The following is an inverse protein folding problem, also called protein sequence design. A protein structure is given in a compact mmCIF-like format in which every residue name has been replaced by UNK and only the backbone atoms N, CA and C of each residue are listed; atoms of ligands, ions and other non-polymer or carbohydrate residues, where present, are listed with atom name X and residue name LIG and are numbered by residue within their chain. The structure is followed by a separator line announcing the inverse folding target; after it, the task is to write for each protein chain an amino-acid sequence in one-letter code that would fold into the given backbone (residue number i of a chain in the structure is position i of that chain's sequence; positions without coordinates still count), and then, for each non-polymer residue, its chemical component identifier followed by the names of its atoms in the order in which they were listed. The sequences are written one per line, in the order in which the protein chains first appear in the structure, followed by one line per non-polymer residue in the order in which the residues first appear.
data_IF_660037585875
#
_entry.id   IF_660037585875
#
_cell.length_a   1.000
_cell.length_b   1.000
_cell.length_c   1.000
_cell.angle_alpha   90.00
_cell.angle_beta   90.00
_cell.angle_gamma   90.00
#
_symmetry.space_group_name_H-M   'P 1'
#
loop_
_entity.id
_entity.type
_entity.pdbx_description
1 polymer ?
#
# COMPACT_ATOMS: atom_id res chain seq x y z
N UNK A 1 7.49 -4.40 -10.38
CA UNK A 1 7.82 -3.10 -10.62
C UNK A 1 7.12 -2.68 -11.61
N UNK A 2 7.42 -1.41 -11.94
CA UNK A 2 6.41 -0.78 -12.92
C UNK A 2 6.37 -1.24 -14.51
N UNK A 3 7.74 -2.38 -14.85
CA UNK A 3 7.83 -2.43 -15.90
C UNK A 3 6.84 -3.87 -16.35
N UNK A 4 6.29 -4.41 -15.06
CA UNK A 4 5.45 -5.63 -15.53
C UNK A 4 4.20 -5.18 -15.86
N UNK A 5 3.68 -3.95 -15.77
CA UNK A 5 2.62 -3.27 -15.64
C UNK A 5 2.30 -2.17 -17.27
N UNK A 6 3.39 -2.14 -17.50
CA UNK A 6 4.12 -1.50 -19.04
C UNK A 6 3.83 -2.84 -19.77
N UNK A 7 4.45 -3.62 -19.47
CA UNK A 7 4.11 -5.15 -20.35
C UNK A 7 3.14 -5.60 -20.85
N UNK A 8 2.47 -5.83 -19.61
CA UNK A 8 0.83 -6.26 -19.72
C UNK A 8 0.16 -5.13 -20.49
N UNK A 9 -0.04 -4.18 -20.83
CA UNK A 9 -0.98 -2.68 -21.16
C UNK A 9 0.04 -2.83 -22.53
N UNK A 10 0.99 -2.68 -23.36
CA UNK A 10 1.94 -3.07 -24.64
C UNK A 10 1.06 -4.42 -24.81
N UNK A 11 1.23 -5.73 -24.27
CA UNK A 11 0.95 -7.05 -24.71
C UNK A 11 -0.82 -6.54 -25.54
N UNK A 12 -1.42 -5.81 -24.13
CA UNK A 12 -2.83 -5.59 -24.90
C UNK A 12 -3.62 -5.02 -25.79
N UNK A 13 -2.55 -3.60 -25.98
CA UNK A 13 -2.57 -2.73 -27.17
C UNK A 13 -1.73 -3.46 -28.33
N UNK A 14 -1.08 -4.58 -28.36
CA UNK A 14 -0.42 -5.40 -29.52
C UNK A 14 -2.13 -6.14 -30.19
N UNK A 15 -2.59 -6.87 -29.73
CA UNK A 15 -3.14 -8.24 -30.05
C UNK A 15 -4.84 -7.29 -30.41
N UNK A 16 -4.96 -7.30 -31.50
CA UNK A 16 -6.15 -6.40 -32.73
C UNK A 16 -7.20 -7.27 -32.36
N UNK A 17 -7.26 -8.54 -32.36
CA UNK A 17 -8.55 -9.95 -32.76
C UNK A 17 -8.97 -9.83 -31.10
N UNK A 18 -8.27 -10.01 -30.08
CA UNK A 18 -8.86 -9.85 -28.75
C UNK A 18 -8.75 -8.72 -27.54
N UNK A 19 -8.53 -7.76 -28.18
CA UNK A 19 -8.30 -6.23 -28.05
C UNK A 19 -9.33 -5.97 -26.39
N UNK A 20 -10.53 -6.30 -26.93
CA UNK A 20 -12.13 -5.86 -26.10
C UNK A 20 -12.04 -6.82 -25.25
N UNK A 21 -11.31 -8.32 -24.93
CA UNK A 21 -11.61 -9.08 -23.84
C UNK A 21 -10.16 -8.62 -23.10
N UNK A 22 -9.42 -8.98 -23.76
CA UNK A 22 -8.24 -8.33 -23.37
C UNK A 22 -8.07 -6.91 -21.83
N UNK A 23 -8.40 -6.36 -22.59
CA UNK A 23 -8.34 -4.57 -22.25
C UNK A 23 -9.51 -4.91 -20.47
N UNK A 24 -10.79 -6.08 -20.86
CA UNK A 24 -11.51 -5.99 -19.91
C UNK A 24 -10.66 -6.68 -18.67
N UNK A 25 -10.26 -7.86 -18.94
CA UNK A 25 -9.15 -8.37 -18.48
C UNK A 25 -7.66 -7.36 -17.28
N UNK A 26 -7.46 -6.30 -18.45
CA UNK A 26 -6.33 -5.84 -17.82
C UNK A 26 -7.12 -4.34 -17.03
N UNK A 27 -8.43 -4.01 -16.81
CA UNK A 27 -9.07 -3.38 -16.37
C UNK A 27 -9.59 -4.11 -14.96
N UNK A 28 -9.96 -5.48 -15.06
CA UNK A 28 -9.98 -5.84 -13.70
C UNK A 28 -8.52 -6.16 -12.98
N UNK A 29 -7.69 -6.30 -13.78
CA UNK A 29 -6.35 -6.56 -12.87
C UNK A 29 -6.01 -5.29 -12.21
N UNK A 30 -6.55 -4.31 -12.67
CA UNK A 30 -6.01 -2.67 -12.25
C UNK A 30 -6.59 -2.52 -10.76
N UNK A 31 -7.82 -2.72 -10.81
CA UNK A 31 -9.19 -2.31 -10.18
C UNK A 31 -8.55 -3.72 -9.00
N UNK A 32 -7.97 -4.86 -8.88
CA UNK A 32 -7.78 -5.21 -7.80
C UNK A 32 -6.43 -5.53 -7.22
N UNK A 33 -5.59 -4.79 -8.49
CA UNK A 33 -4.20 -4.26 -7.88
C UNK A 33 -3.91 -2.74 -6.88
N UNK A 34 -4.61 -2.43 -7.67
CA UNK A 34 -5.56 -0.86 -6.78
C UNK A 34 -6.20 -1.43 -5.44
N UNK A 35 -7.39 -2.17 -4.95
CA UNK A 35 -7.85 -2.30 -3.86
C UNK A 35 -6.65 -3.10 -3.02
N UNK A 36 -6.28 -3.67 -3.52
CA UNK A 36 -4.30 -4.57 -2.85
C UNK A 36 -3.70 -3.49 -2.19
N UNK A 37 -3.54 -2.60 -3.08
CA UNK A 37 -2.80 -1.36 -2.49
C UNK A 37 -3.18 -0.42 -1.53
N UNK A 38 -4.27 -0.22 -1.59
CA UNK A 38 -5.46 0.46 -1.04
C UNK A 38 -5.45 0.02 0.70
N UNK A 39 -5.74 -1.31 0.82
CA UNK A 39 -5.59 -1.86 1.66
C UNK A 39 -4.13 -2.00 2.42
N UNK A 40 -3.37 -2.15 1.83
CA UNK A 40 -1.84 -2.46 2.19
C UNK A 40 -1.78 -0.84 3.01
N UNK A 41 -2.14 0.38 2.08
CA UNK A 41 -1.74 1.54 2.61
C UNK A 41 -2.72 2.28 4.01
N UNK A 42 -4.34 1.59 3.91
CA UNK A 42 -4.74 1.77 5.50
C UNK A 42 -4.24 1.20 6.60
N UNK A 43 -4.00 -0.18 6.56
CA UNK A 43 -3.13 -0.93 7.24
C UNK A 43 -2.01 -0.24 8.02
N UNK A 44 -1.15 0.76 6.91
CA UNK A 44 -0.32 0.99 7.48
C UNK A 44 -0.18 2.26 8.18
N UNK A 45 -1.95 3.35 7.45
CA UNK A 45 -2.33 4.64 8.15
C UNK A 45 -2.63 4.34 9.64
N UNK A 46 -3.01 2.86 9.62
CA UNK A 46 -3.88 2.79 11.14
C UNK A 46 -3.20 2.39 12.18
N UNK A 47 -1.87 2.02 11.84
CA UNK A 47 -1.37 1.14 12.55
C UNK A 47 -0.08 2.58 13.23
N UNK A 48 0.21 3.91 12.06
CA UNK A 48 0.66 4.60 12.43
C UNK A 48 -0.13 5.96 13.54
N UNK A 49 -1.52 5.75 13.10
CA UNK A 49 -2.66 6.34 14.09
C UNK A 49 -2.29 5.97 15.23
N UNK A 50 -3.10 4.26 15.49
CA UNK A 50 -2.72 3.70 16.64
C UNK A 50 -1.34 4.18 17.32
N UNK A 51 0.07 4.13 16.75
CA UNK A 51 0.96 4.21 17.71
C UNK A 51 1.41 5.89 18.20
N UNK A 52 0.44 6.82 17.44
CA UNK A 52 0.28 8.60 17.52
C UNK A 52 -0.05 8.38 19.05
N UNK A 53 -1.50 7.91 18.89
CA UNK A 53 -2.51 7.62 20.22
C UNK A 53 -2.03 6.73 21.40
N UNK A 54 -0.76 5.93 21.00
CA UNK A 54 -0.01 5.41 22.56
C UNK A 54 0.60 6.12 22.81
N UNK A 55 1.52 6.95 21.84
CA UNK A 55 3.06 7.72 22.29
C UNK A 55 1.95 9.48 23.03
N UNK A 56 0.89 10.08 22.78
CA UNK A 56 0.00 10.77 23.03
C UNK A 56 -0.31 10.31 24.37
N UNK A 57 -0.43 9.12 25.01
CA UNK A 57 -0.77 8.79 26.32
C UNK A 57 0.30 8.21 27.28
N UNK A 58 1.16 9.02 26.25
CA UNK A 58 3.10 8.76 27.66
C UNK A 58 3.12 7.48 27.53
N UNK A 59 2.91 6.57 26.39
CA UNK A 59 3.85 5.37 26.49
C UNK A 59 5.47 5.29 25.80
N UNK A 60 6.20 4.41 26.26
CA UNK A 60 7.68 4.73 25.27
C UNK A 60 7.18 3.76 24.02
N UNK A 61 8.53 4.29 23.35
CA UNK A 61 8.65 4.53 22.08
C UNK A 61 8.83 2.61 21.42
N UNK A 62 9.57 2.34 22.57
CA UNK A 62 10.19 0.76 22.72
C UNK A 62 8.36 -0.40 22.27
N UNK A 63 7.73 0.17 23.58
CA UNK A 63 6.70 -0.77 23.76
C UNK A 63 5.36 -0.11 22.80
N UNK A 64 5.68 0.96 22.27
CA UNK A 64 4.81 1.49 21.53
C UNK A 64 4.91 0.69 19.79
N UNK A 65 6.23 0.67 19.31
CA UNK A 65 6.79 -0.33 18.41
C UNK A 65 6.46 -1.71 18.59
N UNK A 66 6.37 -2.48 19.61
CA UNK A 66 6.14 -3.77 20.23
C UNK A 66 4.64 -3.88 20.04
N UNK A 67 4.12 -3.02 20.43
CA UNK A 67 2.72 -3.36 20.11
C UNK A 67 1.61 -2.67 19.32
N UNK A 68 2.73 -1.89 18.12
CA UNK A 68 2.04 -1.78 16.80
C UNK A 68 2.70 -2.14 15.54
N UNK A 69 3.81 -3.16 16.50
CA UNK A 69 4.78 -4.05 14.92
C UNK A 69 5.38 -2.92 14.58
N UNK A 70 5.43 -1.93 14.39
CA UNK A 70 6.28 -1.34 13.76
C UNK A 70 7.70 -1.24 14.36
N UNK A 71 8.82 -0.67 13.19
CA UNK A 71 10.29 -0.25 13.82
C UNK A 71 10.27 0.67 14.58
N UNK A 72 11.07 0.97 15.18
CA UNK A 72 12.26 2.06 16.44
C UNK A 72 11.34 3.00 14.71
N UNK A 73 12.28 3.13 13.44
CA UNK A 73 12.62 3.53 13.13
C UNK A 73 11.35 4.29 12.46
N UNK A 74 10.27 3.16 11.87
CA UNK A 74 8.77 4.15 11.71
C UNK A 74 8.30 4.98 12.78
N UNK A 75 8.42 4.22 13.79
CA UNK A 75 7.82 5.39 14.81
C UNK A 75 8.30 6.49 14.88
N UNK A 76 10.06 6.73 15.13
CA UNK A 76 10.52 8.22 14.48
C UNK A 76 10.25 8.45 13.69
N UNK A 77 10.06 8.27 12.48
CA UNK A 77 9.00 8.97 11.14
C UNK A 77 8.01 9.60 11.56
N UNK A 78 7.08 8.68 12.21
CA UNK A 78 5.99 9.09 12.51
C UNK A 78 5.79 10.45 13.45
N UNK A 79 6.63 10.42 14.74
CA UNK A 79 7.24 11.51 15.20
C UNK A 79 7.38 12.94 14.64
N UNK A 80 8.32 12.79 13.40
CA UNK A 80 8.89 13.78 12.59
C UNK A 80 7.76 13.98 11.74
N UNK A 81 6.94 14.00 11.41
CA UNK A 81 5.74 14.27 10.82
C UNK A 81 4.47 14.83 11.59
N UNK A 82 4.75 15.70 12.85
CA UNK A 82 3.93 16.37 13.03
C UNK A 82 5.26 17.45 13.85
#
# INVERSE_FOLDING_TARGET
GHTEQADLFYGVLRDRETGGESMMTLAQWFEEKGIEKGIQQGRQEERQEFALRLLSKGMSRKDVAEMTNLSLAEIDKVINLI
#
